data_IF_636247684967
#
_entry.id   IF_636247684967
#
_cell.length_a   1.000
_cell.length_b   1.000
_cell.length_c   1.000
_cell.angle_alpha   90.00
_cell.angle_beta   90.00
_cell.angle_gamma   90.00
#
_symmetry.space_group_name_H-M   'P 1'
#
loop_
_entity.id
_entity.type
_entity.pdbx_description
1 polymer ?
#
# COMPACT_ATOMS: atom_id res chain seq x y z
N UNK A 1 -10.11 -16.33 -3.33
CA UNK A 1 -8.99 -15.75 -4.62
C UNK A 1 -7.74 -15.11 -4.38
N UNK A 2 -6.18 -15.28 -4.47
CA UNK A 2 -5.34 -14.57 -4.23
C UNK A 2 -4.96 -13.65 -5.35
N UNK A 3 -4.14 -12.50 -4.66
CA UNK A 3 -4.19 -11.36 -5.52
C UNK A 3 -2.94 -11.27 -6.42
N UNK A 4 -2.37 -12.47 -7.30
CA UNK A 4 -1.50 -12.80 -8.16
C UNK A 4 -0.34 -11.73 -8.87
N UNK A 5 -1.17 -10.61 -9.18
CA UNK A 5 -0.48 -9.75 -9.67
C UNK A 5 0.28 -8.73 -9.00
N UNK A 6 -0.44 -8.85 -7.66
CA UNK A 6 0.64 -7.99 -6.41
C UNK A 6 1.52 -8.26 -5.65
N UNK A 7 1.69 -9.41 -5.52
CA UNK A 7 2.79 -10.40 -4.71
C UNK A 7 4.20 -10.78 -5.47
N UNK A 8 4.71 -10.11 -6.30
CA UNK A 8 5.71 -10.45 -7.21
C UNK A 8 6.16 -9.31 -7.98
N UNK A 9 7.75 -9.69 -8.72
CA UNK A 9 7.69 -8.95 -9.39
C UNK A 9 8.34 -7.24 -9.43
N UNK A 10 8.27 -6.11 -9.59
CA UNK A 10 8.83 -5.21 -9.50
C UNK A 10 7.56 -4.31 -10.06
N UNK A 11 7.78 -3.08 -8.81
CA UNK A 11 6.90 -1.97 -9.14
C UNK A 11 6.38 -1.53 -10.00
N UNK A 12 5.48 -0.99 -11.00
CA UNK A 12 5.09 -0.61 -12.33
C UNK A 12 5.44 0.72 -12.11
N UNK A 13 6.69 1.00 -13.80
CA UNK A 13 7.53 1.90 -13.78
C UNK A 13 8.99 2.13 -13.38
N UNK A 14 9.20 1.44 -12.80
CA UNK A 14 10.25 1.10 -11.80
C UNK A 14 11.24 -0.41 -11.91
N UNK A 15 12.42 0.16 -11.07
CA UNK A 15 13.56 -1.13 -11.12
C UNK A 15 13.34 -1.95 -9.70
N UNK A 16 12.37 -1.54 -9.52
CA UNK A 16 12.13 -2.02 -7.95
C UNK A 16 11.51 -3.14 -7.43
N UNK A 17 12.19 -4.21 -7.05
CA UNK A 17 11.79 -5.50 -7.22
C UNK A 17 11.12 -5.41 -5.48
N UNK A 18 9.63 -6.28 -5.69
CA UNK A 18 8.75 -6.20 -4.22
C UNK A 18 9.75 -7.23 -3.73
N UNK A 19 9.44 -7.23 -2.28
CA UNK A 19 9.84 -8.59 -1.56
C UNK A 19 8.50 -9.72 -2.00
N UNK A 20 9.10 -10.97 -2.10
CA UNK A 20 8.37 -12.12 -2.68
C UNK A 20 7.50 -12.90 -1.57
N UNK A 21 6.20 -12.45 -1.68
CA UNK A 21 5.24 -13.41 -0.63
C UNK A 21 4.99 -14.50 -0.94
N UNK A 22 5.18 -15.45 -0.48
CA UNK A 22 5.08 -17.18 -0.45
C UNK A 22 3.23 -16.88 -0.49
N UNK A 23 2.41 -18.47 -1.36
CA UNK A 23 1.06 -18.15 -1.34
C UNK A 23 0.49 -18.70 -0.01
N UNK A 24 1.22 -19.48 0.92
CA UNK A 24 0.63 -19.79 1.80
C UNK A 24 0.68 -18.45 3.22
N UNK A 25 1.54 -17.45 3.06
CA UNK A 25 1.67 -16.00 3.60
C UNK A 25 0.76 -14.76 3.35
N UNK A 26 0.11 -15.03 2.12
CA UNK A 26 -0.59 -13.62 1.81
C UNK A 26 -1.38 -13.64 2.59
N UNK A 27 -2.15 -13.86 3.95
CA UNK A 27 -3.38 -13.38 4.51
C UNK A 27 -2.20 -13.03 6.01
N UNK A 28 -3.03 -11.98 6.11
CA UNK A 28 -2.42 -11.24 7.13
C UNK A 28 -2.38 -11.62 8.52
N UNK A 29 -3.22 -12.68 8.66
CA UNK A 29 -3.84 -13.19 10.16
C UNK A 29 -2.83 -14.39 10.20
N UNK A 30 -1.88 -14.54 9.23
CA UNK A 30 -0.76 -16.29 9.07
C UNK A 30 0.33 -15.34 9.19
N UNK A 31 1.06 -15.95 10.95
CA UNK A 31 2.23 -15.07 10.62
C UNK A 31 3.52 -15.87 10.21
N UNK A 32 4.07 -14.14 10.07
CA UNK A 32 5.49 -14.51 8.93
C UNK A 32 6.81 -13.41 9.52
N UNK A 33 7.34 -14.11 10.33
CA UNK A 33 8.38 -12.93 10.94
C UNK A 33 9.14 -12.65 10.64
N UNK A 34 9.41 -13.21 8.96
CA UNK A 34 10.45 -13.09 8.41
C UNK A 34 10.43 -12.23 7.01
N UNK A 35 9.11 -11.09 7.23
CA UNK A 35 8.23 -10.51 6.54
C UNK A 35 9.20 -8.84 6.55
N UNK A 36 10.05 -9.02 5.29
CA UNK A 36 10.81 -7.62 5.02
C UNK A 36 10.18 -7.06 3.90
N UNK A 37 9.11 -6.41 3.84
CA UNK A 37 9.18 -5.22 2.53
C UNK A 37 9.60 -4.65 2.25
N UNK A 38 10.40 -4.31 0.90
CA UNK A 38 10.92 -3.09 0.58
C UNK A 38 9.69 -1.22 0.76
N UNK A 39 10.34 -0.57 1.09
CA UNK A 39 9.76 0.75 1.22
C UNK A 39 9.93 1.66 0.11
N UNK A 40 9.23 1.70 -0.65
CA UNK A 40 9.36 2.53 -2.36
C UNK A 40 7.76 3.31 -2.32
N UNK A 41 8.14 4.51 -2.33
CA UNK A 41 6.96 5.60 -2.81
C UNK A 41 7.57 5.91 -3.91
N UNK A 42 6.77 6.03 -5.31
CA UNK A 42 7.38 6.89 -6.72
C UNK A 42 7.80 8.18 -6.60
N UNK A 43 8.62 8.53 -7.31
CA UNK A 43 9.52 9.93 -6.41
C UNK A 43 8.52 11.02 -7.61
N UNK A 44 7.68 10.96 -8.20
CA UNK A 44 7.21 11.73 -9.20
C UNK A 44 5.24 11.95 -8.22
N UNK A 45 5.14 11.05 -7.10
CA UNK A 45 4.01 10.91 -6.39
C UNK A 45 4.01 12.36 -5.67
N UNK A 46 5.44 12.78 -5.15
CA UNK A 46 5.79 13.47 -3.69
C UNK A 46 5.60 15.06 -4.64
N UNK A 47 4.60 15.18 -3.29
CA UNK A 47 4.24 17.00 -3.79
C UNK A 47 3.50 17.54 -5.04
N UNK A 48 2.25 16.29 -5.32
CA UNK A 48 1.48 16.26 -6.38
C UNK A 48 -0.12 16.61 -5.53
N UNK A 49 -0.95 17.91 -5.75
CA UNK A 49 -2.01 17.98 -5.60
C UNK A 49 -2.99 16.74 -4.99
N UNK A 50 -2.86 15.76 -6.28
CA UNK A 50 -3.98 14.80 -6.20
C UNK A 50 -3.14 13.61 -5.23
N UNK A 51 -1.79 13.52 -4.52
CA UNK A 51 -1.22 12.76 -3.30
C UNK A 51 -1.35 13.13 -2.37
N UNK A 52 -1.44 12.07 -1.43
CA UNK A 52 -1.57 12.58 0.24
C UNK A 52 0.00 12.98 0.71
N UNK A 53 0.06 13.76 1.62
CA UNK A 53 1.18 13.69 2.14
C UNK A 53 1.89 12.30 2.67
N UNK A 54 3.25 12.18 3.28
CA UNK A 54 3.40 11.56 3.56
C UNK A 54 3.17 11.10 5.22
N UNK A 55 3.11 9.63 5.71
CA UNK A 55 2.36 9.88 6.97
C UNK A 55 3.30 10.15 8.23
N UNK A 56 4.58 10.58 8.09
CA UNK A 56 5.15 10.58 9.04
C UNK A 56 4.91 12.24 9.62
N UNK A 57 4.00 13.14 8.88
CA UNK A 57 3.64 14.76 8.29
C UNK A 57 2.89 15.19 9.99
N UNK A 58 3.14 15.87 10.75
CA UNK A 58 2.18 15.75 11.75
C UNK A 58 0.98 16.59 11.54
N UNK A 59 1.61 17.10 10.43
CA UNK A 59 0.07 17.65 10.10
C UNK A 59 -1.23 16.83 9.28
N UNK A 60 -0.87 15.99 8.86
CA UNK A 60 -1.43 14.57 7.81
C UNK A 60 -2.50 13.79 9.15
N UNK A 61 -2.90 13.78 8.95
CA UNK A 61 -4.25 12.79 9.86
C UNK A 61 -5.04 12.69 9.31
N UNK A 62 -5.22 11.34 8.56
CA UNK A 62 -6.18 11.09 7.72
C UNK A 62 -6.88 10.19 8.60
N UNK A 63 -8.53 10.52 8.40
CA UNK A 63 -9.64 9.62 8.80
C UNK A 63 -10.10 8.14 8.08
N UNK A 64 -8.98 7.30 8.63
CA UNK A 64 -9.15 6.24 7.69
C UNK A 64 -10.18 5.22 7.78
N UNK A 65 -11.61 4.67 6.79
CA UNK A 65 -12.35 4.03 7.30
C UNK A 65 -13.88 5.06 6.91
N UNK A 66 -13.32 6.35 6.89
CA UNK A 66 -14.49 7.29 6.95
C UNK A 66 -14.19 8.26 5.25
N UNK A 67 -15.59 8.98 4.99
CA UNK A 67 -15.51 9.97 4.08
C UNK A 67 -15.07 11.29 4.95
N UNK A 68 -13.83 11.74 4.62
CA UNK A 68 -12.73 12.28 5.08
C UNK A 68 -13.28 13.93 4.20
N UNK A 69 -13.89 14.69 4.15
CA UNK A 69 -14.01 15.60 3.25
C UNK A 69 -14.16 15.02 1.91
N UNK A 70 -13.47 15.47 1.21
CA UNK A 70 -12.90 15.76 -0.33
C UNK A 70 -12.49 13.73 -1.13
N UNK A 71 -12.76 13.47 0.30
CA UNK A 71 -11.18 12.56 -0.12
C UNK A 71 -12.12 11.18 0.57
N UNK A 72 -12.47 9.95 -0.72
CA UNK A 72 -13.01 8.62 0.14
C UNK A 72 -12.21 7.35 0.49
N UNK A 73 -11.82 8.12 2.06
CA UNK A 73 -10.52 6.80 2.94
C UNK A 73 -11.44 5.82 3.08
N UNK A 74 -12.52 4.96 2.41
CA UNK A 74 -13.13 4.08 2.20
C UNK A 74 -13.00 2.94 1.55
N UNK A 75 -12.57 1.47 1.84
CA UNK A 75 -13.09 0.43 1.31
C UNK A 75 -14.37 0.26 1.12
N UNK A 76 -14.58 -0.74 0.03
CA UNK A 76 -15.79 -1.26 -1.01
C UNK A 76 -15.26 -2.62 -0.85
N UNK A 77 -15.12 -3.73 -0.40
CA UNK A 77 -15.16 -4.91 -0.06
C UNK A 77 -16.47 -5.26 -0.47
N UNK A 78 -17.02 -5.29 -1.82
CA UNK A 78 -18.56 -5.56 -2.23
C UNK A 78 -18.34 -7.41 -1.78
N UNK A 79 -19.43 -7.92 -0.96
CA UNK A 79 -19.58 -9.83 -1.07
C UNK A 79 -19.17 -10.46 -2.26
#
# INVERSE_FOLDING_TARGET
MIHYKCRQGFYPSSNVKRFEVPENKVAWYIEYSEYKPIEYTAPNIKGKPWADPDIDEISFKPNWNTIDGKQLCVEYYFP
#
